data_IF_516224507491
#
_entry.id   IF_516224507491
#
_cell.length_a   1.000
_cell.length_b   1.000
_cell.length_c   1.000
_cell.angle_alpha   90.00
_cell.angle_beta   90.00
_cell.angle_gamma   90.00
#
_symmetry.space_group_name_H-M   'P 1'
#
loop_
_entity.id
_entity.type
_entity.pdbx_description
1 polymer ?
#
# COMPACT_ATOMS: atom_id res chain seq x y z
N UNK A 1 23.11 -0.63 -0.92
CA UNK A 1 23.67 -0.49 -1.70
C UNK A 1 22.97 -0.56 -3.45
N UNK A 2 22.03 -1.48 -3.45
CA UNK A 2 20.97 -1.26 -4.51
C UNK A 2 20.55 -0.34 -5.14
N UNK A 3 19.99 0.59 -3.77
CA UNK A 3 19.37 1.83 -4.12
C UNK A 3 19.93 2.48 -4.99
N UNK A 4 20.99 2.94 -4.62
CA UNK A 4 21.57 3.71 -5.37
C UNK A 4 22.48 3.15 -6.14
N UNK A 5 22.48 2.46 -6.98
CA UNK A 5 22.74 1.36 -8.05
C UNK A 5 21.46 1.77 -9.07
N UNK A 6 20.43 1.51 -8.33
CA UNK A 6 19.14 1.86 -9.27
C UNK A 6 18.37 3.28 -10.01
N UNK A 7 18.96 4.20 -8.79
CA UNK A 7 18.51 5.87 -8.70
C UNK A 7 19.60 6.15 -9.85
N UNK A 8 21.22 5.54 -9.79
CA UNK A 8 21.97 6.00 -10.74
C UNK A 8 21.70 5.69 -12.27
N UNK A 9 21.85 4.29 -12.55
CA UNK A 9 21.04 3.21 -13.20
C UNK A 9 19.67 3.98 -14.18
N UNK A 10 18.48 4.60 -13.73
CA UNK A 10 17.81 5.09 -14.23
C UNK A 10 18.47 6.57 -14.57
N UNK A 11 19.08 7.34 -13.62
CA UNK A 11 19.34 8.78 -14.18
C UNK A 11 20.32 8.57 -15.48
N UNK A 12 21.09 7.49 -15.36
CA UNK A 12 22.16 7.50 -16.84
C UNK A 12 22.12 7.11 -17.51
N UNK A 13 21.05 5.98 -18.00
CA UNK A 13 20.44 5.07 -19.22
C UNK A 13 19.12 6.36 -19.83
N UNK A 14 19.22 6.61 -20.95
CA UNK A 14 18.15 7.78 -20.95
C UNK A 14 16.90 7.16 -21.71
N UNK A 15 16.77 6.20 -22.10
CA UNK A 15 15.60 5.28 -22.70
C UNK A 15 14.78 5.17 -21.25
N UNK A 16 15.11 5.05 -20.51
CA UNK A 16 14.20 5.43 -19.28
C UNK A 16 13.03 6.11 -18.92
N UNK A 17 13.26 7.34 -19.51
CA UNK A 17 12.94 8.72 -19.62
C UNK A 17 12.71 9.60 -20.57
N UNK A 18 12.63 8.70 -21.55
CA UNK A 18 12.14 8.71 -23.32
C UNK A 18 13.08 9.59 -23.77
N UNK A 19 14.62 9.86 -23.29
CA UNK A 19 15.43 10.86 -23.54
C UNK A 19 15.35 12.64 -23.28
N UNK A 20 14.32 12.27 -22.09
CA UNK A 20 13.77 13.98 -21.53
C UNK A 20 15.15 14.17 -21.03
N UNK A 21 15.34 16.08 -21.53
CA UNK A 21 16.20 16.15 -21.02
C UNK A 21 16.48 16.84 -19.54
N UNK A 22 15.28 16.88 -18.83
CA UNK A 22 14.66 17.17 -17.60
C UNK A 22 15.19 15.70 -16.73
N UNK A 23 15.41 14.36 -17.26
CA UNK A 23 15.52 13.56 -16.38
C UNK A 23 14.29 12.81 -15.92
N UNK A 24 13.32 13.84 -16.08
CA UNK A 24 11.84 13.16 -15.47
C UNK A 24 11.01 12.95 -16.41
N UNK A 25 10.20 12.38 -15.87
CA UNK A 25 8.64 11.46 -17.08
C UNK A 25 7.82 12.34 -16.69
N UNK A 26 6.57 12.89 -17.67
CA UNK A 26 5.35 13.79 -17.15
C UNK A 26 4.70 12.70 -17.46
N UNK A 27 3.80 13.04 -16.81
CA UNK A 27 2.48 12.05 -16.85
C UNK A 27 1.54 12.71 -18.33
N UNK A 28 1.47 11.80 -18.98
CA UNK A 28 0.90 12.35 -20.67
C UNK A 28 -0.71 12.56 -20.16
N UNK A 29 -1.72 13.62 -21.16
CA UNK A 29 -2.72 13.90 -20.82
C UNK A 29 -3.52 12.82 -21.57
N UNK A 30 -4.06 12.04 -20.82
CA UNK A 30 -4.97 10.84 -21.29
C UNK A 30 -6.48 10.81 -21.05
N UNK A 31 -7.86 10.85 -21.88
CA UNK A 31 -8.95 10.64 -21.71
C UNK A 31 -9.35 8.63 -21.61
N UNK A 32 -10.32 9.01 -20.86
CA UNK A 32 -11.34 7.38 -20.55
C UNK A 32 -12.08 7.84 -20.55
N UNK A 33 -13.57 7.51 -21.35
CA UNK A 33 -14.70 7.53 -21.55
C UNK A 33 -14.86 9.47 -21.44
N UNK A 34 -13.95 10.06 -22.53
CA UNK A 34 -14.08 11.57 -22.54
C UNK A 34 -13.89 12.54 -20.93
N UNK A 35 -13.26 11.59 -20.00
CA UNK A 35 -13.10 12.92 -19.14
C UNK A 35 -11.40 12.40 -18.96
N UNK A 36 -10.79 13.51 -18.56
CA UNK A 36 -9.34 13.48 -18.63
C UNK A 36 -8.81 13.16 -17.18
N UNK A 37 -7.99 11.71 -17.23
CA UNK A 37 -7.64 11.20 -16.07
C UNK A 37 -6.00 11.54 -15.57
N UNK A 38 -5.43 11.72 -16.46
CA UNK A 38 -4.13 11.84 -16.34
C UNK A 38 -3.97 13.15 -17.16
N UNK A 39 -2.71 13.88 -16.18
CA UNK A 39 -2.48 15.33 -16.92
C UNK A 39 -2.65 16.27 -16.21
N UNK A 40 -2.02 17.66 -16.62
CA UNK A 40 -1.73 18.77 -15.77
C UNK A 40 -3.08 19.49 -15.48
N UNK A 41 -4.04 18.99 -16.81
CA UNK A 41 -5.42 19.87 -16.49
C UNK A 41 -6.91 18.82 -16.06
N UNK A 42 -6.28 17.33 -15.60
CA UNK A 42 -7.06 16.78 -15.00
C UNK A 42 -7.21 17.20 -13.68
N UNK A 43 -8.75 16.79 -13.06
CA UNK A 43 -9.39 17.21 -11.94
C UNK A 43 -8.95 16.09 -10.94
N UNK A 44 -8.89 16.65 -9.71
CA UNK A 44 -8.67 15.82 -8.96
C UNK A 44 -9.53 14.91 -7.98
N UNK A 45 -10.93 15.13 -8.67
CA UNK A 45 -11.77 14.12 -8.54
C UNK A 45 -12.04 13.04 -9.61
N UNK A 46 -11.46 13.21 -10.75
CA UNK A 46 -11.59 12.13 -11.56
C UNK A 46 -10.27 11.50 -11.78
N UNK A 47 -8.94 12.09 -10.96
CA UNK A 47 -7.56 11.26 -10.60
C UNK A 47 -8.13 10.30 -9.14
N UNK A 48 -9.06 10.70 -8.25
CA UNK A 48 -9.71 9.66 -7.18
C UNK A 48 -10.22 8.42 -7.68
N UNK A 49 -11.61 8.88 -8.42
CA UNK A 49 -12.18 7.81 -8.96
C UNK A 49 -11.63 7.10 -9.81
N UNK A 50 -10.56 7.25 -10.66
CA UNK A 50 -10.02 6.26 -11.55
C UNK A 50 -8.83 5.39 -10.50
N UNK A 51 -7.95 5.85 -9.76
CA UNK A 51 -7.84 5.23 -8.57
C UNK A 51 -8.43 4.54 -8.02
N UNK A 52 -9.33 4.73 -7.53
CA UNK A 52 -10.61 4.41 -6.93
C UNK A 52 -10.84 2.75 -7.49
N UNK A 53 -11.45 3.34 -8.91
CA UNK A 53 -11.78 1.99 -9.50
C UNK A 53 -10.60 1.31 -10.06
N UNK A 54 -9.52 1.11 -10.28
CA UNK A 54 -8.21 0.17 -10.59
C UNK A 54 -7.85 -0.21 -9.21
N UNK A 55 -8.06 0.81 -7.91
CA UNK A 55 -7.88 -0.80 -6.42
C UNK A 55 -8.66 -1.28 -5.85
N UNK A 56 -10.34 -1.04 -6.24
CA UNK A 56 -11.40 -1.77 -6.39
C UNK A 56 -11.35 -2.91 -7.51
N UNK A 57 -10.91 -2.87 -8.25
CA UNK A 57 -11.35 -4.33 -9.33
C UNK A 57 -9.73 -5.05 -9.32
N UNK A 58 -8.45 -4.67 -8.64
CA UNK A 58 -7.18 -5.34 -8.11
C UNK A 58 -8.04 -5.78 -6.76
N UNK A 59 -8.61 -5.31 -6.07
CA UNK A 59 -9.15 -5.76 -4.43
C UNK A 59 -10.06 -6.76 -4.79
N UNK A 60 -10.57 -6.76 -5.88
CA UNK A 60 -11.81 -8.08 -6.87
C UNK A 60 -10.92 -8.97 -6.53
N UNK A 61 -10.10 -8.80 -8.02
CA UNK A 61 -9.25 -9.98 -8.24
C UNK A 61 -8.40 -10.48 -7.37
N UNK A 62 -7.83 -10.14 -6.67
CA UNK A 62 -6.93 -10.21 -5.67
C UNK A 62 -7.86 -11.00 -3.98
N UNK A 63 -9.04 -10.85 -4.13
CA UNK A 63 -9.77 -11.49 -3.09
C UNK A 63 -10.54 -13.27 -3.66
N UNK A 64 -11.30 -12.86 -5.31
CA UNK A 64 -11.20 -13.97 -5.70
C UNK A 64 -10.18 -15.28 -6.03
N UNK A 65 -9.07 -14.25 -6.17
CA UNK A 65 -7.38 -15.33 -6.51
C UNK A 65 -6.84 -16.25 -5.36
N UNK A 66 -7.24 -15.57 -4.12
CA UNK A 66 -6.88 -15.76 -2.65
C UNK A 66 -8.15 -16.93 -2.74
N UNK A 67 -9.16 -16.69 -2.84
CA UNK A 67 -10.48 -17.53 -2.76
C UNK A 67 -10.17 -18.51 -3.69
N UNK A 68 -9.94 -19.14 -3.90
CA UNK A 68 -9.39 -19.84 -5.75
C UNK A 68 -8.39 -20.77 -5.15
N UNK A 69 -8.42 -21.90 -6.09
CA UNK A 69 -7.38 -23.06 -5.97
C UNK A 69 -5.57 -22.29 -6.22
N UNK A 70 -6.05 -21.56 -6.56
CA UNK A 70 -4.04 -20.69 -6.53
C UNK A 70 -3.96 -20.30 -4.93
N UNK A 71 -4.93 -19.21 -4.41
CA UNK A 71 -4.69 -19.23 -2.92
C UNK A 71 -4.73 -19.60 -2.10
N UNK A 72 -5.17 -21.01 -2.70
CA UNK A 72 -5.23 -22.23 -1.01
C UNK A 72 -4.16 -23.01 -1.40
N UNK A 73 -3.26 -22.94 -2.49
CA UNK A 73 -1.91 -23.66 -2.89
C UNK A 73 -0.81 -22.79 -2.14
N UNK A 74 -0.98 -21.41 -2.55
CA UNK A 74 0.06 -20.29 -1.65
C UNK A 74 0.04 -20.74 -0.03
N UNK A 75 -1.54 -20.89 0.46
CA UNK A 75 -1.49 -20.78 2.14
C UNK A 75 -0.63 -21.93 2.27
N UNK A 76 -1.32 -23.40 1.74
CA UNK A 76 -0.77 -24.65 1.49
C UNK A 76 1.33 -24.57 2.07
N UNK A 77 1.56 -23.94 1.01
CA UNK A 77 2.99 -23.32 1.06
C UNK A 77 3.60 -22.94 2.00
N UNK A 78 2.63 -21.39 2.65
CA UNK A 78 2.93 -20.71 3.49
C UNK A 78 3.02 -21.68 4.81
N UNK A 79 2.21 -22.12 4.90
CA UNK A 79 2.33 -23.08 6.28
C UNK A 79 3.38 -24.78 6.62
N UNK A 80 3.40 -25.34 5.54
CA UNK A 80 4.39 -26.36 5.25
C UNK A 80 5.08 -26.66 4.16
N UNK A 81 5.92 -26.33 3.24
CA UNK A 81 6.31 -26.54 1.85
C UNK A 81 6.39 -28.39 1.53
N UNK A 82 7.03 -28.84 2.62
CA UNK A 82 6.95 -30.85 2.34
C UNK A 82 6.15 -31.40 2.18
N UNK A 83 5.08 -30.53 3.17
CA UNK A 83 3.43 -31.33 3.17
C UNK A 83 2.78 -30.85 2.41
N UNK A 84 2.70 -29.60 1.46
CA UNK A 84 2.21 -29.36 0.18
C UNK A 84 2.67 -29.85 -0.93
N UNK A 85 3.85 -30.33 -1.12
CA UNK A 85 4.31 -31.21 -1.74
C UNK A 85 3.96 -32.76 -2.22
N UNK A 86 3.41 -32.88 -0.94
CA UNK A 86 3.05 -34.53 -0.62
C UNK A 86 1.54 -34.50 -0.78
N UNK A 87 0.79 -33.97 -1.26
CA UNK A 87 -0.55 -33.80 -1.61
C UNK A 87 -0.52 -32.97 -2.79
N UNK A 88 0.49 -33.00 -3.80
CA UNK A 88 0.80 -32.61 -4.95
C UNK A 88 0.98 -30.95 -5.60
N UNK A 89 0.69 -30.18 -4.58
CA UNK A 89 1.47 -28.85 -4.92
C UNK A 89 2.51 -28.55 -5.00
N UNK A 90 2.99 -28.14 -6.56
CA UNK A 90 4.26 -28.26 -7.23
C UNK A 90 5.18 -26.86 -6.13
N UNK A 91 6.03 -27.06 -4.99
CA UNK A 91 6.30 -25.73 -4.68
C UNK A 91 7.20 -24.47 -5.49
N UNK A 92 7.69 -25.22 -6.45
CA UNK A 92 8.02 -24.17 -7.45
C UNK A 92 7.65 -22.96 -8.71
N UNK A 93 6.70 -23.91 -9.32
CA UNK A 93 5.34 -23.23 -9.98
C UNK A 93 4.73 -22.49 -8.76
N UNK A 94 4.53 -22.48 -7.78
CA UNK A 94 3.36 -21.78 -6.97
C UNK A 94 3.77 -20.61 -6.01
N UNK A 95 5.66 -20.85 -5.92
CA UNK A 95 6.10 -19.37 -5.34
C UNK A 95 6.52 -18.83 -6.50
N UNK A 96 6.80 -19.06 -7.29
CA UNK A 96 6.94 -18.21 -8.82
C UNK A 96 5.87 -17.30 -9.23
N UNK A 97 4.36 -18.33 -8.97
CA UNK A 97 3.26 -17.86 -8.83
C UNK A 97 3.04 -16.73 -8.22
N UNK A 98 3.29 -16.77 -7.11
CA UNK A 98 3.37 -16.12 -6.01
C UNK A 98 3.77 -14.45 -6.04
N UNK A 99 5.33 -14.78 -6.51
CA UNK A 99 6.05 -13.72 -6.63
C UNK A 99 5.94 -12.57 -8.12
N UNK A 100 5.72 -13.53 -9.02
CA UNK A 100 4.78 -12.84 -10.19
C UNK A 100 3.79 -11.84 -10.14
N UNK A 101 2.58 -12.67 -9.84
CA UNK A 101 1.09 -11.52 -8.80
C UNK A 101 1.82 -10.43 -8.01
N UNK A 102 2.38 -10.70 -6.77
CA UNK A 102 3.46 -9.79 -6.53
C UNK A 102 3.29 -8.47 -6.84
N UNK A 103 4.39 -9.16 -7.85
CA UNK A 103 5.62 -7.86 -8.51
C UNK A 103 4.14 -7.15 -9.18
N UNK A 104 3.41 -7.46 -10.17
CA UNK A 104 2.34 -7.34 -10.89
C UNK A 104 1.57 -5.80 -10.23
N UNK A 105 1.39 -6.70 -8.57
CA UNK A 105 0.42 -5.47 -8.19
C UNK A 105 1.58 -4.21 -7.63
N UNK A 106 2.50 -4.61 -7.24
CA UNK A 106 3.23 -3.88 -7.17
C UNK A 106 3.76 -2.37 -8.43
N UNK A 107 3.97 -3.00 -9.27
CA UNK A 107 3.83 -2.33 -10.16
C UNK A 107 2.67 -1.62 -11.16
N UNK A 108 1.67 -2.11 -10.69
CA UNK A 108 0.45 -1.47 -10.83
C UNK A 108 0.22 -0.35 -9.98
N UNK A 109 1.11 -0.25 -8.64
CA UNK A 109 0.58 0.58 -7.80
C UNK A 109 1.24 2.20 -8.13
N UNK A 110 3.10 1.06 -8.38
CA UNK A 110 3.87 2.30 -8.85
C UNK A 110 3.34 3.45 -10.09
N UNK A 111 2.71 2.22 -10.85
CA UNK A 111 2.11 3.33 -12.37
C UNK A 111 1.17 4.53 -11.49
N UNK A 112 0.12 4.08 -10.39
CA UNK A 112 -0.62 4.94 -10.20
C UNK A 112 -0.12 6.00 -9.27
N UNK A 113 0.52 5.81 -8.45
CA UNK A 113 1.20 7.01 -7.49
C UNK A 113 1.85 7.99 -8.59
N UNK A 114 2.62 7.31 -9.52
CA UNK A 114 3.40 8.18 -11.00
C UNK A 114 2.20 9.23 -11.70
N UNK A 115 1.39 8.35 -12.02
CA UNK A 115 0.31 8.83 -12.85
C UNK A 115 -0.90 9.47 -12.87
N UNK A 116 -1.44 9.18 -11.45
CA UNK A 116 -2.15 9.71 -10.55
C UNK A 116 -2.44 10.56 -9.45
N UNK A 117 -1.10 10.34 -8.89
CA UNK A 117 -0.78 10.83 -7.84
C UNK A 117 0.13 12.52 -7.97
N UNK A 118 1.43 11.83 -8.29
CA UNK A 118 2.64 12.53 -8.54
C UNK A 118 2.39 13.43 -10.08
N UNK A 119 2.23 13.08 -10.70
CA UNK A 119 1.52 13.63 -12.12
C UNK A 119 2.92 13.47 -12.71
N UNK A 120 4.08 13.28 -12.06
CA UNK A 120 5.49 12.96 -13.24
C UNK A 120 6.73 12.06 -12.54
N UNK A 121 7.36 11.28 -12.61
CA UNK A 121 8.47 10.46 -12.54
C UNK A 121 9.79 10.77 -12.13
N UNK A 122 9.91 11.11 -11.07
CA UNK A 122 11.45 11.78 -10.24
C UNK A 122 12.35 9.90 -9.75
N UNK A 123 13.38 9.86 -10.28
CA UNK A 123 13.79 8.75 -9.19
C UNK A 123 14.24 9.27 -8.06
N UNK A 124 14.68 10.51 -7.50
CA UNK A 124 14.26 10.44 -5.76
C UNK A 124 12.79 10.25 -5.11
N UNK A 125 11.88 10.20 -6.01
CA UNK A 125 10.58 9.54 -5.29
C UNK A 125 10.32 8.24 -4.55
N UNK A 126 11.60 7.52 -4.86
CA UNK A 126 11.63 6.28 -5.06
C UNK A 126 12.59 6.12 -3.72
N UNK A 127 12.67 7.02 -3.27
CA UNK A 127 13.67 6.06 -1.98
C UNK A 127 13.08 5.28 -0.97
N UNK A 128 14.54 4.72 -0.27
CA UNK A 128 14.03 3.56 0.85
C UNK A 128 12.75 3.70 2.19
N UNK A 129 12.97 4.84 1.92
CA UNK A 129 12.34 5.38 3.14
C UNK A 129 10.47 4.97 2.40
N UNK A 130 10.51 5.39 1.20
CA UNK A 130 8.82 4.94 0.77
C UNK A 130 8.85 3.21 1.39
N UNK A 131 10.04 2.36 0.99
CA UNK A 131 9.96 0.92 1.03
C UNK A 131 9.74 0.58 2.36
N UNK A 132 9.96 1.52 3.49
CA UNK A 132 9.61 1.05 4.85
C UNK A 132 7.98 1.42 5.21
N UNK A 133 8.37 2.68 5.16
CA UNK A 133 6.24 2.87 5.09
C UNK A 133 5.69 2.18 4.27
N UNK A 134 5.79 1.53 3.45
CA UNK A 134 4.84 0.27 2.67
C UNK A 134 4.69 -0.44 3.71
N UNK A 135 5.96 -1.35 4.07
CA UNK A 135 6.04 -2.02 5.03
C UNK A 135 5.34 -2.36 5.97
N UNK A 136 5.71 -1.32 7.13
CA UNK A 136 4.91 -0.57 8.08
C UNK A 136 3.55 -0.69 8.25
N UNK A 137 2.72 -0.19 6.63
CA UNK A 137 1.15 0.07 6.39
C UNK A 137 0.99 -1.74 6.24
N UNK A 138 1.76 -2.50 5.96
CA UNK A 138 1.48 -4.34 5.60
C UNK A 138 1.39 -4.49 7.36
N UNK A 139 2.40 -4.49 8.03
CA UNK A 139 2.96 -4.77 9.42
C UNK A 139 1.79 -4.74 10.09
N UNK A 140 1.01 -3.41 10.41
CA UNK A 140 0.52 -2.63 10.83
C UNK A 140 -0.82 -3.65 10.86
N UNK A 141 -1.52 -3.20 9.22
CA UNK A 141 -2.82 -3.71 8.81
C UNK A 141 -3.04 -5.28 8.91
N UNK A 142 -1.96 -6.05 9.04
CA UNK A 142 -1.87 -7.78 9.43
C UNK A 142 -1.23 -7.91 7.94
N UNK A 143 -0.16 -9.13 7.78
CA UNK A 143 0.23 -9.92 7.36
C UNK A 143 -1.17 -11.24 6.95
N UNK A 144 -1.02 -11.12 5.63
CA UNK A 144 -2.12 -11.40 4.79
C UNK A 144 -3.12 -11.46 4.93
N UNK A 145 -3.71 -10.18 4.96
CA UNK A 145 -4.99 -9.97 4.96
C UNK A 145 -5.37 -8.90 4.03
N UNK A 146 -6.51 -9.34 3.31
CA UNK A 146 -6.48 -7.82 2.44
C UNK A 146 -7.58 -6.98 3.09
N UNK A 147 -8.19 -6.96 3.63
CA UNK A 147 -8.27 -5.62 4.52
C UNK A 147 -7.37 -5.20 5.66
N UNK A 148 -6.95 -6.38 6.13
CA UNK A 148 -5.55 -5.46 6.58
C UNK A 148 -4.97 -4.30 6.10
N UNK A 149 -4.45 -5.00 4.86
CA UNK A 149 -3.62 -3.99 3.86
C UNK A 149 -4.53 -2.38 3.67
N UNK A 150 -5.53 -2.60 3.76
CA UNK A 150 -6.54 -0.97 3.80
C UNK A 150 -6.77 -0.89 5.35
N UNK A 151 -6.78 -1.09 6.28
CA UNK A 151 -7.08 -0.51 7.29
C UNK A 151 -5.41 -0.11 7.87
N UNK A 152 -4.38 -0.87 7.41
CA UNK A 152 -2.92 -0.23 7.45
C UNK A 152 -2.53 0.43 6.94
N UNK A 153 -2.89 0.90 5.84
CA UNK A 153 -2.94 2.05 4.70
C UNK A 153 -3.57 3.52 5.38
N UNK A 154 -4.80 3.36 5.46
CA UNK A 154 -5.46 4.20 6.42
C UNK A 154 -5.07 4.72 7.36
N UNK A 155 -4.58 3.77 8.27
CA UNK A 155 -4.21 4.25 9.50
C UNK A 155 -2.97 5.17 9.13
N UNK A 156 -1.45 4.96 8.44
CA UNK A 156 -0.83 5.36 7.82
C UNK A 156 -1.06 6.46 7.72
N UNK A 157 -1.97 6.78 6.97
CA UNK A 157 -2.26 8.08 6.05
C UNK A 157 -2.97 9.18 7.03
N UNK A 158 -4.13 8.82 7.44
CA UNK A 158 -4.89 9.41 8.30
C UNK A 158 -4.69 9.67 9.64
N UNK A 159 -3.90 9.18 10.35
CA UNK A 159 -3.27 9.26 11.56
C UNK A 159 -2.43 10.75 11.28
N UNK A 160 -1.27 10.49 10.71
CA UNK A 160 -1.00 12.13 10.89
C UNK A 160 -2.01 13.60 10.30
N UNK A 161 -2.38 12.75 9.61
CA UNK A 161 -3.17 13.97 9.11
C UNK A 161 -4.24 14.83 10.31
N UNK A 162 -5.07 13.51 10.88
CA UNK A 162 -5.38 13.97 12.27
C UNK A 162 -4.69 14.75 13.33
N UNK A 163 -3.67 14.18 13.45
CA UNK A 163 -2.37 14.91 14.27
C UNK A 163 -1.95 16.22 14.05
N UNK A 164 -1.96 16.65 12.34
CA UNK A 164 -1.71 17.96 12.53
C UNK A 164 -3.03 18.67 12.27
N UNK A 165 -4.06 18.71 12.30
CA UNK A 165 -5.10 18.86 12.26
C UNK A 165 -5.84 19.14 13.60
N UNK A 166 -5.71 18.52 14.67
CA UNK A 166 -6.28 18.40 15.99
C UNK A 166 -6.26 19.59 16.50
N UNK A 167 -4.59 20.41 16.40
CA UNK A 167 -4.38 21.44 17.59
C UNK A 167 -4.96 22.38 17.02
N UNK A 168 -5.14 22.60 15.80
CA UNK A 168 -6.04 24.04 14.95
C UNK A 168 -7.29 23.74 15.33
N UNK A 169 -8.17 22.72 15.50
CA UNK A 169 -9.58 22.77 16.03
C UNK A 169 -9.68 23.11 17.34
N UNK A 170 -8.58 22.57 18.26
CA UNK A 170 -8.86 22.90 19.84
C UNK A 170 -8.25 24.20 19.73
N UNK A 171 -7.96 25.06 18.93
CA UNK A 171 -7.28 26.71 19.43
C UNK A 171 -5.95 27.08 19.71
N UNK A 172 -5.21 25.66 19.38
CA UNK A 172 -3.69 25.44 20.48
C UNK A 172 -2.70 26.43 19.70
N UNK A 173 -2.53 26.90 19.39
CA UNK A 173 -1.36 28.03 18.49
C UNK A 173 0.49 27.59 18.83
N UNK A 174 0.48 26.36 18.34
CA UNK A 174 1.58 25.56 18.75
C UNK A 174 2.81 26.23 17.35
N UNK A 175 3.77 26.36 17.31
CA UNK A 175 4.71 26.85 16.54
C UNK A 175 5.14 25.48 15.40
N UNK A 176 4.80 25.50 14.13
CA UNK A 176 5.19 24.35 13.61
C UNK A 176 6.34 22.97 13.79
N UNK A 177 7.29 23.82 13.73
CA UNK A 177 8.32 22.75 14.17
C UNK A 177 7.72 21.81 15.43
N UNK A 178 7.34 22.59 16.33
CA UNK A 178 6.87 21.77 17.39
C UNK A 178 6.22 20.73 17.06
N UNK A 179 4.70 20.88 16.58
CA UNK A 179 4.15 20.16 15.82
C UNK A 179 4.62 18.99 15.03
N UNK A 180 5.39 18.86 14.10
CA UNK A 180 6.07 17.92 13.33
C UNK A 180 6.79 17.27 14.23
N UNK A 181 7.29 17.85 15.32
CA UNK A 181 8.26 16.58 16.21
C UNK A 181 6.98 15.97 17.12
N UNK A 182 6.00 16.62 17.49
CA UNK A 182 4.72 15.84 18.55
C UNK A 182 4.25 14.95 17.86
N UNK A 183 3.92 15.17 16.06
CA UNK A 183 3.22 14.15 15.40
C UNK A 183 4.45 12.83 15.37
N UNK A 184 5.71 12.89 14.88
CA UNK A 184 6.52 11.92 14.88
C UNK A 184 6.67 11.33 15.96
N UNK A 185 6.83 11.73 17.47
CA UNK A 185 6.64 10.95 18.52
C UNK A 185 5.88 10.52 18.90
N UNK A 186 4.04 10.75 18.54
CA UNK A 186 3.17 10.28 18.78
C UNK A 186 3.04 9.26 17.45
N UNK A 187 3.53 9.47 16.34
CA UNK A 187 2.99 8.59 15.40
C UNK A 187 4.04 7.22 15.87
N UNK A 188 5.26 7.67 16.08
CA UNK A 188 5.80 6.44 16.70
C UNK A 188 5.61 5.94 17.80
N UNK A 189 5.38 6.53 18.52
CA UNK A 189 4.63 5.82 19.68
C UNK A 189 3.49 4.72 19.69
N UNK A 190 2.46 5.11 18.81
CA UNK A 190 1.22 4.81 18.36
C UNK A 190 1.35 3.27 17.44
N UNK A 191 2.65 3.56 16.72
CA UNK A 191 3.23 2.15 16.01
C UNK A 191 3.68 1.40 16.83
N UNK A 192 4.48 1.57 17.89
CA UNK A 192 5.00 0.61 18.83
C UNK A 192 3.88 -0.39 19.36
N UNK A 193 3.03 0.94 20.02
CA UNK A 193 1.75 0.56 21.44
C UNK A 193 0.91 -0.72 20.39
N UNK A 194 0.67 -0.49 18.46
CA UNK A 194 -0.19 -1.41 17.81
C UNK A 194 0.75 -2.84 17.77
N UNK A 195 2.16 -2.89 17.89
CA UNK A 195 2.95 -3.65 17.47
C UNK A 195 3.10 -4.58 18.80
N UNK A 196 2.88 -3.89 19.81
CA UNK A 196 2.71 -4.75 21.02
C UNK A 196 1.46 -5.43 21.37
N UNK A 197 0.65 -4.44 21.12
CA UNK A 197 -1.06 -5.10 21.80
C UNK A 197 -1.40 -6.11 20.59
N UNK A 198 -1.37 -6.38 19.05
CA UNK A 198 -1.68 -6.94 18.57
C UNK A 198 -0.89 -7.60 17.46
N UNK A 199 0.01 -8.31 17.66
CA UNK A 199 1.21 -9.21 17.07
C UNK A 199 0.48 -9.39 15.34
N UNK A 200 -0.62 -9.95 15.55
CA UNK A 200 -1.35 -10.72 13.92
C UNK A 200 -2.17 -9.20 13.21
N UNK A 201 -1.89 -8.18 13.94
CA UNK A 201 -2.16 -6.34 12.87
C UNK A 201 -3.57 -5.85 13.46
N UNK A 202 -3.86 -4.73 12.82
CA UNK A 202 -5.64 -4.41 12.72
C UNK A 202 -6.68 -5.39 12.20
N UNK A 203 -6.01 -6.38 11.23
CA UNK A 203 -7.33 -7.12 11.04
C UNK A 203 -7.83 -8.03 11.90
N UNK A 204 -7.05 -8.49 12.89
CA UNK A 204 -7.57 -9.52 13.80
C UNK A 204 -8.29 -8.96 14.51
N UNK A 205 -8.37 -7.33 15.28
CA UNK A 205 -8.84 -6.35 16.08
C UNK A 205 -10.24 -6.36 15.37
N UNK A 206 -10.64 -6.12 13.97
CA UNK A 206 -11.60 -6.08 13.07
C UNK A 206 -12.85 -7.50 13.24
N UNK A 207 -11.44 -8.60 13.22
CA UNK A 207 -12.41 -9.66 13.18
C UNK A 207 -12.87 -9.79 14.67
N UNK A 208 -12.03 -9.76 15.37
CA UNK A 208 -12.64 -9.95 16.94
C UNK A 208 -13.64 -9.23 17.52
N UNK A 209 -14.03 -8.05 17.00
CA UNK A 209 -14.98 -7.26 17.20
C UNK A 209 -16.11 -7.50 16.41
N UNK A 210 -15.84 -8.19 15.26
CA UNK A 210 -16.96 -8.42 14.49
C UNK A 210 -18.09 -9.52 14.95
N UNK A 211 -16.91 -10.73 15.42
CA UNK A 211 -17.09 -12.22 16.27
C UNK A 211 -18.50 -11.63 17.39
N UNK A 212 -17.50 -10.59 18.18
CA UNK A 212 -18.26 -9.98 19.52
C UNK A 212 -19.55 -9.44 19.14
N UNK A 213 -19.43 -8.63 18.17
CA UNK A 213 -20.68 -8.24 17.76
C UNK A 213 -21.93 -9.32 17.63
N UNK A 214 -21.62 -10.01 16.67
CA UNK A 214 -22.46 -10.68 16.23
C UNK A 214 -22.87 -12.37 17.10
N UNK A 215 -22.04 -11.96 18.06
CA UNK A 215 -22.36 -12.82 19.60
C UNK A 215 -23.41 -12.22 20.46
N UNK A 216 -23.50 -10.75 20.17
CA UNK A 216 -23.99 -9.72 20.61
C UNK A 216 -25.70 -9.82 20.71
N UNK A 217 -27.01 -10.20 21.36
CA UNK A 217 -26.80 -10.23 22.57
C UNK A 217 -26.92 -11.82 23.76
N UNK A 218 -26.66 -12.25 22.70
CA UNK A 218 -26.78 -13.90 23.26
C UNK A 218 -25.18 -14.90 23.57
N UNK A 219 -24.82 -14.52 24.23
CA UNK A 219 -22.95 -15.26 24.94
C UNK A 219 -22.86 -16.55 24.21
N UNK A 220 -24.11 -17.54 23.46
CA UNK A 220 -23.63 -18.69 22.96
C UNK A 220 -24.22 -18.96 21.71
#
# INVERSE_FOLDING_TARGET
>A
AAQFFLIWLFNKVPWFVNYASSGTITAPPRTVFGVMVTGPTATPQARYVTALALVAVGAMVAKNLVRGRVGRSWMAIRDRDIAAEIIGVRPLRTKLLAFGISSFYCGVAGAELVFLYLGSAETLAFDISLSFLILFMVIIGGLGSILGSFLGAAFIVLVPILLTNAPHLVGLALPVALQKQMELMVFGGLIIFFLIVEPNGLARLWQLAKEKLRLWPFPH
#
